data_IF_442777213259
#
_entry.id   IF_442777213259
#
_cell.length_a   1.000
_cell.length_b   1.000
_cell.length_c   1.000
_cell.angle_alpha   90.00
_cell.angle_beta   90.00
_cell.angle_gamma   90.00
#
_symmetry.space_group_name_H-M   'P 1'
#
loop_
_entity.id
_entity.type
_entity.pdbx_description
1 polymer ?
#
# COMPACT_ATOMS: atom_id res chain seq x y z
N UNK A 1 -41.98 -13.39 23.59
CA UNK A 1 -40.91 -12.46 24.57
C UNK A 1 -40.85 -13.02 26.06
N UNK A 2 -39.69 -13.45 26.42
CA UNK A 2 -39.10 -14.38 27.57
C UNK A 2 -38.19 -13.20 28.29
N UNK A 3 -38.25 -11.95 27.82
CA UNK A 3 -37.71 -11.12 28.91
C UNK A 3 -38.98 -9.76 29.48
N UNK A 4 -38.95 -9.96 30.41
CA UNK A 4 -39.57 -9.35 31.63
C UNK A 4 -39.71 -8.14 31.46
N UNK A 5 -38.24 -7.81 31.73
CA UNK A 5 -37.48 -6.30 32.53
C UNK A 5 -35.84 -6.03 32.25
N UNK A 6 -36.01 -5.40 31.26
CA UNK A 6 -34.58 -4.64 31.48
C UNK A 6 -34.21 -3.09 32.61
N UNK A 7 -32.75 -3.52 33.17
CA UNK A 7 -33.28 -2.54 34.07
C UNK A 7 -31.58 -1.98 34.09
N UNK A 8 -30.80 -0.56 33.71
CA UNK A 8 -30.02 -0.24 33.59
C UNK A 8 -29.18 -0.08 35.31
N UNK A 9 -27.99 -0.20 34.74
CA UNK A 9 -27.25 0.03 36.86
C UNK A 9 -26.92 1.53 36.81
N UNK A 10 -26.66 1.74 37.63
CA UNK A 10 -26.17 3.05 38.29
C UNK A 10 -24.77 3.08 38.00
N UNK A 11 -24.04 1.91 38.08
CA UNK A 11 -22.79 1.84 38.19
C UNK A 11 -22.39 1.79 36.70
N UNK A 12 -22.11 3.12 36.30
CA UNK A 12 -20.66 3.69 35.05
C UNK A 12 -19.51 3.69 35.36
N UNK A 13 -18.58 2.57 34.81
CA UNK A 13 -16.98 2.88 35.29
C UNK A 13 -16.16 3.38 33.35
N UNK A 14 -15.75 4.30 34.37
CA UNK A 14 -15.02 4.99 33.17
C UNK A 14 -13.16 4.80 33.62
N UNK A 15 -12.32 4.15 32.57
CA UNK A 15 -11.18 4.05 32.99
C UNK A 15 -10.36 4.72 31.58
N UNK A 16 -9.05 5.94 32.36
CA UNK A 16 -8.55 6.85 31.36
C UNK A 16 -7.12 6.90 31.84
N UNK A 17 -6.11 6.38 31.11
CA UNK A 17 -4.41 6.50 31.30
C UNK A 17 -4.12 7.92 30.44
N UNK A 18 -3.31 9.10 30.61
CA UNK A 18 -2.99 9.79 30.24
C UNK A 18 -2.44 9.74 28.94
N UNK A 19 -2.63 9.96 27.49
CA UNK A 19 -2.09 9.20 26.55
C UNK A 19 -2.70 8.51 25.35
N UNK A 20 -4.06 7.94 26.34
CA UNK A 20 -4.74 6.60 25.77
C UNK A 20 -6.32 7.19 25.97
N UNK A 21 -6.84 6.37 24.56
CA UNK A 21 -8.42 6.46 24.59
C UNK A 21 -9.21 5.86 25.75
N UNK A 22 -9.73 7.40 26.80
CA UNK A 22 -10.98 6.25 27.85
C UNK A 22 -11.62 5.65 27.08
N UNK A 23 -11.97 4.38 28.02
CA UNK A 23 -12.99 2.67 27.95
C UNK A 23 -14.05 3.41 28.78
N UNK A 24 -15.29 3.28 28.39
CA UNK A 24 -17.07 3.65 29.63
C UNK A 24 -17.41 2.65 29.84
N UNK A 25 -17.73 1.75 30.32
CA UNK A 25 -19.17 0.46 30.51
C UNK A 25 -20.12 1.04 31.18
N UNK A 26 -21.30 0.36 30.17
CA UNK A 26 -23.08 0.43 30.61
C UNK A 26 -23.26 -0.92 30.94
N UNK A 27 -24.09 -1.26 32.39
CA UNK A 27 -24.03 -2.34 32.56
C UNK A 27 -26.24 -2.53 32.70
N UNK A 28 -26.34 -3.58 32.23
CA UNK A 28 -27.82 -3.52 31.97
C UNK A 28 -27.86 -5.12 33.19
N UNK A 29 -29.21 -5.02 34.02
CA UNK A 29 -29.67 -6.77 34.92
C UNK A 29 -30.67 -6.58 33.59
N UNK A 30 -31.13 -7.86 32.51
CA UNK A 30 -32.15 -8.72 32.36
C UNK A 30 -32.82 -9.43 32.55
N UNK A 31 -33.63 -9.44 33.02
CA UNK A 31 -35.00 -10.73 33.73
C UNK A 31 -35.82 -11.63 32.56
N UNK A 32 -35.31 -12.51 32.40
CA UNK A 32 -36.03 -13.47 32.03
C UNK A 32 -36.99 -14.39 32.35
N UNK A 33 -38.12 -14.38 32.03
CA UNK A 33 -39.37 -15.83 32.24
C UNK A 33 -38.84 -17.12 32.02
N UNK A 34 -38.20 -17.20 30.77
CA UNK A 34 -37.34 -18.69 30.58
C UNK A 34 -35.82 -18.69 30.41
N UNK A 35 -35.36 -19.97 31.04
CA UNK A 35 -34.33 -20.02 30.92
C UNK A 35 -33.17 -20.55 29.63
N UNK A 36 -34.51 -20.82 28.94
CA UNK A 36 -34.06 -21.27 27.57
C UNK A 36 -33.76 -19.58 26.71
N UNK A 37 -33.69 -18.69 27.28
CA UNK A 37 -33.54 -17.59 26.35
C UNK A 37 -32.96 -17.42 26.16
N UNK A 38 -32.01 -17.31 24.61
CA UNK A 38 -31.08 -17.22 24.04
C UNK A 38 -29.69 -16.03 24.58
N UNK A 39 -28.66 -15.96 24.41
CA UNK A 39 -28.03 -14.86 25.17
C UNK A 39 -28.07 -13.59 23.84
N UNK A 40 -28.36 -14.14 22.77
CA UNK A 40 -28.37 -13.08 21.38
C UNK A 40 -30.21 -12.30 21.54
N UNK A 41 -31.01 -12.71 22.25
CA UNK A 41 -32.16 -11.90 22.57
C UNK A 41 -31.81 -11.24 23.60
N UNK A 42 -31.07 -11.28 24.78
CA UNK A 42 -30.83 -10.76 25.85
C UNK A 42 -30.26 -9.50 25.58
N UNK A 43 -29.15 -9.57 24.64
CA UNK A 43 -28.06 -8.52 24.45
C UNK A 43 -29.39 -7.59 23.82
N UNK A 44 -30.23 -8.17 23.09
CA UNK A 44 -30.76 -7.19 21.96
C UNK A 44 -32.10 -6.66 22.48
N UNK A 45 -32.66 -7.61 24.09
CA UNK A 45 -33.66 -6.54 24.80
C UNK A 45 -33.18 -5.41 25.13
N UNK A 46 -32.11 -5.03 25.42
CA UNK A 46 -31.03 -3.70 25.94
C UNK A 46 -31.16 -2.59 24.86
N UNK A 47 -31.35 -2.87 23.64
CA UNK A 47 -31.63 -1.58 22.40
C UNK A 47 -30.57 -1.02 22.40
N UNK A 48 -29.19 -1.36 22.48
CA UNK A 48 -28.34 -0.51 22.38
C UNK A 48 -27.58 -1.39 21.05
N UNK A 49 -27.09 -1.37 19.99
CA UNK A 49 -26.37 -1.49 18.62
C UNK A 49 -25.16 -1.33 18.68
N UNK A 50 -23.94 -2.39 18.02
CA UNK A 50 -22.58 -1.77 17.78
C UNK A 50 -22.85 -0.46 17.12
N UNK A 51 -21.81 0.38 17.22
CA UNK A 51 -21.24 1.79 16.65
C UNK A 51 -22.33 2.94 17.31
N UNK A 52 -23.16 2.15 18.61
CA UNK A 52 -24.48 3.67 18.97
C UNK A 52 -23.18 4.20 19.81
N UNK A 53 -23.16 5.58 19.76
CA UNK A 53 -22.62 6.79 20.28
C UNK A 53 -22.63 6.19 22.45
N UNK A 54 -21.76 6.97 22.88
CA UNK A 54 -21.96 6.72 24.54
C UNK A 54 -22.84 7.86 24.60
N UNK A 55 -23.78 7.80 25.59
CA UNK A 55 -24.37 8.98 26.01
C UNK A 55 -23.57 9.99 26.36
N UNK A 56 -22.71 9.99 27.08
CA UNK A 56 -21.99 11.10 27.52
C UNK A 56 -20.85 11.88 26.79
N UNK A 57 -19.86 10.32 26.15
CA UNK A 57 -19.15 10.26 25.56
C UNK A 57 -19.13 10.41 23.96
N UNK A 58 -19.45 11.19 23.21
CA UNK A 58 -20.52 10.68 21.96
C UNK A 58 -19.27 10.75 21.06
N UNK A 59 -17.86 10.72 21.53
CA UNK A 59 -17.01 10.45 20.33
C UNK A 59 -16.60 8.84 20.71
N UNK A 60 -16.79 7.85 21.85
CA UNK A 60 -16.66 6.53 22.03
C UNK A 60 -17.87 5.70 21.28
N UNK A 61 -18.06 4.67 21.27
CA UNK A 61 -18.90 3.75 20.33
C UNK A 61 -18.79 2.29 20.96
N UNK A 62 -20.11 1.61 21.34
CA UNK A 62 -20.37 0.44 21.53
C UNK A 62 -19.58 -0.69 20.78
N UNK A 63 -18.63 -1.40 21.06
CA UNK A 63 -17.56 -1.99 20.59
C UNK A 63 -17.89 -3.31 21.18
N UNK A 64 -18.07 -3.44 22.50
CA UNK A 64 -17.91 -5.16 22.94
C UNK A 64 -19.22 -5.19 23.25
N UNK A 65 -20.51 -6.39 23.18
CA UNK A 65 -21.22 -6.82 24.33
C UNK A 65 -20.80 -8.14 24.99
N UNK A 66 -20.64 -7.85 26.01
CA UNK A 66 -20.84 -9.44 27.14
C UNK A 66 -21.78 -9.45 27.91
N UNK A 67 -22.42 -11.17 28.46
CA UNK A 67 -23.52 -11.74 28.26
C UNK A 67 -22.92 -12.47 30.10
N UNK A 68 -23.47 -11.86 31.50
CA UNK A 68 -22.91 -13.01 32.30
C UNK A 68 -24.51 -13.14 33.03
N UNK A 69 -24.24 -14.44 34.17
CA UNK A 69 -25.28 -14.61 35.02
C UNK A 69 -24.79 -13.32 36.02
N UNK A 70 -25.95 -12.91 36.37
CA UNK A 70 -26.34 -11.63 37.51
C UNK A 70 -26.34 -12.61 38.77
N UNK A 71 -25.67 -12.61 39.51
CA UNK A 71 -25.14 -13.13 41.04
C UNK A 71 -25.63 -14.48 41.12
N UNK A 72 -25.41 -15.17 40.11
CA UNK A 72 -25.44 -16.60 39.76
C UNK A 72 -26.62 -17.28 39.37
N UNK A 73 -27.83 -15.91 39.67
CA UNK A 73 -28.87 -16.38 38.59
C UNK A 73 -29.71 -16.73 37.72
N UNK A 74 -29.76 -18.17 37.54
CA UNK A 74 -30.85 -18.36 35.78
C UNK A 74 -31.53 -17.61 35.34
N UNK A 75 -32.15 -16.62 36.00
CA UNK A 75 -33.51 -15.85 35.31
C UNK A 75 -33.26 -14.28 35.59
N UNK A 76 -31.49 -14.06 35.84
CA UNK A 76 -31.51 -12.85 35.72
C UNK A 76 -29.68 -12.44 35.34
N UNK A 77 -29.48 -11.88 34.19
CA UNK A 77 -28.99 -11.79 33.18
C UNK A 77 -28.43 -10.49 33.36
N UNK A 78 -26.71 -10.02 33.38
CA UNK A 78 -25.74 -9.00 32.93
C UNK A 78 -25.71 -9.02 32.07
N UNK A 79 -25.86 -7.68 31.69
CA UNK A 79 -25.27 -7.36 29.79
C UNK A 79 -24.71 -6.03 29.91
N UNK A 80 -22.91 -6.02 29.71
CA UNK A 80 -21.89 -5.06 29.74
C UNK A 80 -21.78 -4.56 28.05
N UNK A 81 -22.28 -3.41 28.10
CA UNK A 81 -21.16 -2.82 26.70
C UNK A 81 -19.98 -1.91 26.73
N UNK A 82 -18.78 -2.25 26.38
CA UNK A 82 -17.78 -1.48 26.44
C UNK A 82 -17.94 -0.81 25.61
N UNK A 83 -17.40 0.36 25.81
CA UNK A 83 -17.54 1.73 24.42
C UNK A 83 -15.90 2.48 24.49
N UNK A 84 -15.95 2.43 23.77
CA UNK A 84 -13.75 2.88 23.11
C UNK A 84 -14.29 3.65 21.91
N UNK A 85 -13.08 4.36 22.17
CA UNK A 85 -12.72 5.43 20.48
C UNK A 85 -12.72 4.14 19.61
N UNK A 86 -13.26 4.60 18.46
CA UNK A 86 -12.82 3.43 17.65
C UNK A 86 -11.49 4.04 16.98
N UNK A 87 -10.60 2.76 16.57
CA UNK A 87 -9.26 2.87 16.53
C UNK A 87 -9.28 3.44 14.77
N UNK A 88 -10.44 3.14 14.20
CA UNK A 88 -10.60 3.18 12.47
C UNK A 88 -11.42 4.46 12.30
N UNK A 89 -11.47 5.23 11.69
CA UNK A 89 -12.17 6.99 11.67
C UNK A 89 -13.68 6.65 11.08
N UNK A 90 -13.83 5.63 10.70
CA UNK A 90 -15.25 5.35 9.83
C UNK A 90 -15.18 3.60 9.97
N UNK A 91 -15.97 3.26 11.58
CA UNK A 91 -15.80 2.31 11.28
C UNK A 91 -17.35 1.05 10.62
N UNK A 92 -17.37 1.11 9.87
CA UNK A 92 -18.90 0.57 9.41
C UNK A 92 -19.19 -0.72 9.72
N UNK A 93 -20.20 -1.12 9.97
CA UNK A 93 -20.57 -1.98 10.41
C UNK A 93 -20.29 -3.30 9.67
N UNK A 94 -20.86 -2.94 8.12
CA UNK A 94 -20.58 -3.75 6.95
C UNK A 94 -18.81 -3.64 6.70
N UNK A 95 -18.18 -4.88 6.78
CA UNK A 95 -16.49 -4.72 6.57
C UNK A 95 -16.86 -4.34 4.91
N UNK A 96 -17.78 -4.54 4.22
CA UNK A 96 -17.35 -4.27 3.09
C UNK A 96 -17.66 -2.69 2.45
N UNK A 97 -18.11 -1.55 3.27
CA UNK A 97 -18.50 -0.34 2.88
C UNK A 97 -17.41 0.62 3.88
N UNK A 98 -16.27 -0.40 4.30
CA UNK A 98 -15.05 0.34 5.08
C UNK A 98 -14.42 0.68 4.27
N UNK A 99 -13.91 2.22 4.10
CA UNK A 99 -12.76 2.62 2.85
C UNK A 99 -11.24 2.31 3.18
N UNK A 100 -10.69 2.30 1.88
CA UNK A 100 -9.50 1.55 1.43
C UNK A 100 -8.32 2.26 2.33
N UNK A 101 -7.42 1.47 3.07
CA UNK A 101 -6.47 1.90 4.22
C UNK A 101 -4.87 1.85 3.87
N UNK A 102 -4.70 3.24 3.68
CA UNK A 102 -3.67 3.80 2.75
C UNK A 102 -2.61 3.73 3.61
N UNK A 103 -1.38 2.91 3.50
CA UNK A 103 -0.15 3.26 4.40
C UNK A 103 0.85 3.63 3.64
N UNK A 104 1.60 4.25 3.59
CA UNK A 104 2.79 4.88 3.24
C UNK A 104 4.13 4.98 4.01
N UNK A 105 5.41 4.29 3.27
CA UNK A 105 6.63 4.08 4.35
C UNK A 105 7.56 4.40 3.18
N UNK A 106 8.97 4.66 3.85
CA UNK A 106 9.99 5.66 2.97
C UNK A 106 10.96 4.64 2.64
N UNK A 107 11.83 4.27 1.79
CA UNK A 107 12.80 3.39 1.69
C UNK A 107 14.07 3.76 1.24
N UNK A 108 15.18 3.06 1.34
CA UNK A 108 16.58 3.06 0.10
C UNK A 108 16.32 2.37 -1.02
N UNK A 109 16.50 2.00 -1.99
CA UNK A 109 17.25 1.37 -3.28
C UNK A 109 18.54 1.97 -3.61
N UNK A 110 19.10 0.81 -3.71
CA UNK A 110 20.77 1.13 -4.19
C UNK A 110 20.58 0.71 -5.98
N UNK A 111 20.54 1.81 -6.76
CA UNK A 111 20.93 2.49 -8.58
C UNK A 111 22.13 2.13 -8.54
N UNK A 112 22.29 2.01 -9.94
CA UNK A 112 23.82 2.28 -10.90
C UNK A 112 23.47 3.80 -11.03
N UNK A 113 24.81 4.45 -10.68
CA UNK A 113 25.22 5.64 -10.43
C UNK A 113 26.05 5.92 -11.77
N UNK A 114 24.79 6.62 -12.32
CA UNK A 114 24.99 7.23 -14.17
C UNK A 114 25.60 8.55 -13.97
N UNK A 115 25.10 9.85 -13.65
CA UNK A 115 25.63 10.62 -13.37
C UNK A 115 25.60 11.06 -12.06
N UNK A 116 25.91 12.60 -12.17
CA UNK A 116 26.63 13.23 -11.01
C UNK A 116 25.83 15.06 -11.30
N UNK A 117 26.08 15.89 -10.19
CA UNK A 117 25.38 16.78 -9.73
C UNK A 117 26.69 17.86 -9.88
N UNK A 118 27.08 18.73 -10.54
CA UNK A 118 28.06 19.65 -10.70
C UNK A 118 27.44 20.64 -10.57
N UNK A 119 27.42 21.11 -9.66
CA UNK A 119 26.21 21.82 -8.52
C UNK A 119 24.85 21.42 -9.46
N UNK A 120 24.43 22.41 -10.31
CA UNK A 120 22.79 21.83 -10.49
C UNK A 120 22.80 21.09 -11.70
N UNK A 121 24.16 20.57 -12.40
CA UNK A 121 24.21 20.79 -13.82
C UNK A 121 24.36 19.33 -13.57
N UNK A 122 23.54 18.56 -13.73
CA UNK A 122 23.59 16.74 -14.34
C UNK A 122 24.89 16.34 -15.35
N UNK A 123 25.30 15.76 -15.32
CA UNK A 123 26.59 15.11 -15.64
C UNK A 123 27.08 13.84 -15.50
N UNK A 124 27.44 13.27 -17.13
CA UNK A 124 27.43 11.42 -16.75
C UNK A 124 29.11 11.33 -16.10
N UNK A 125 28.85 10.74 -15.11
CA UNK A 125 29.58 9.83 -14.00
C UNK A 125 30.56 8.88 -14.99
N UNK A 126 31.89 9.97 -15.04
CA UNK A 126 32.66 9.10 -15.99
C UNK A 126 33.78 9.24 -15.57
N UNK A 127 35.35 8.99 -15.89
CA UNK A 127 36.60 9.14 -15.15
C UNK A 127 36.85 10.13 -17.08
N UNK A 128 38.11 10.51 -16.06
CA UNK A 128 38.90 11.44 -17.30
C UNK A 128 38.92 11.28 -19.05
N UNK A 129 38.81 10.18 -18.97
CA UNK A 129 38.72 9.38 -20.85
C UNK A 129 37.73 9.37 -20.74
N UNK A 130 36.31 9.76 -20.07
CA UNK A 130 34.83 9.49 -20.41
C UNK A 130 34.23 8.50 -20.43
N UNK A 131 34.93 7.17 -20.18
CA UNK A 131 34.61 5.84 -19.38
C UNK A 131 33.78 6.21 -18.14
N UNK A 132 32.57 4.90 -18.56
CA UNK A 132 31.61 4.92 -17.25
C UNK A 132 32.73 4.13 -16.29
N UNK A 133 32.21 4.51 -14.99
CA UNK A 133 32.42 3.99 -13.45
C UNK A 133 31.77 2.25 -13.39
N UNK A 134 32.20 0.96 -13.97
CA UNK A 134 31.49 -0.03 -13.72
C UNK A 134 31.32 -0.70 -12.53
N UNK A 135 30.12 -0.83 -11.80
CA UNK A 135 29.56 -1.52 -10.59
C UNK A 135 29.25 0.07 -9.73
N UNK A 136 29.61 1.01 -10.21
CA UNK A 136 29.47 2.52 -9.51
C UNK A 136 27.88 2.08 -9.05
N UNK A 137 27.22 2.59 -7.50
CA UNK A 137 25.94 2.76 -7.27
C UNK A 137 25.44 3.73 -6.57
N UNK A 138 24.72 4.30 -6.65
CA UNK A 138 24.21 5.22 -5.80
C UNK A 138 22.73 4.95 -5.21
N UNK A 139 22.27 5.78 -3.73
CA UNK A 139 20.97 5.44 -2.95
C UNK A 139 20.22 6.32 -3.74
N UNK A 140 19.28 5.85 -4.25
CA UNK A 140 17.50 6.78 -3.54
C UNK A 140 16.43 6.27 -2.92
N UNK A 141 15.90 7.57 -2.36
CA UNK A 141 14.66 7.48 -1.70
C UNK A 141 13.94 7.03 -2.33
N UNK A 142 12.89 5.74 -2.00
CA UNK A 142 11.75 5.29 -2.83
C UNK A 142 10.19 5.34 -1.67
N UNK A 143 9.44 5.49 -2.31
CA UNK A 143 8.07 5.57 -1.53
C UNK A 143 6.72 4.31 -1.58
N UNK A 144 6.87 4.03 -1.11
CA UNK A 144 5.83 2.31 -0.98
C UNK A 144 4.74 3.10 -0.46
N UNK A 145 3.78 2.36 -1.34
CA UNK A 145 1.80 2.62 -0.82
C UNK A 145 1.44 1.34 -0.53
N UNK A 146 1.24 0.84 0.76
CA UNK A 146 0.57 -0.48 1.29
C UNK A 146 -1.40 0.15 0.96
N UNK A 147 -1.90 -0.55 0.49
CA UNK A 147 -3.75 -0.02 0.10
C UNK A 147 -3.80 -1.83 0.75
N UNK A 148 -4.67 -1.05 1.85
CA UNK A 148 -5.03 -2.81 2.37
C UNK A 148 -7.15 -2.08 2.28
N UNK A 149 -7.64 -3.50 1.58
CA UNK A 149 -9.29 -3.00 2.16
C UNK A 149 -9.95 -4.29 1.86
N UNK A 150 -11.33 -4.33 2.07
CA UNK A 150 -12.15 -5.32 1.88
C UNK A 150 -12.90 -5.47 0.47
N UNK A 151 -13.42 -6.66 0.01
CA UNK A 151 -14.05 -7.01 -1.34
C UNK A 151 -14.62 -8.08 -1.19
N UNK A 152 -15.90 -8.02 -1.83
CA UNK A 152 -17.02 -9.28 -1.64
C UNK A 152 -16.28 -10.41 -2.61
N UNK A 153 -15.13 -10.01 -3.63
CA UNK A 153 -14.84 -11.14 -4.62
C UNK A 153 -13.60 -10.57 -4.69
N UNK A 154 -12.47 -11.35 -5.23
CA UNK A 154 -11.11 -11.10 -5.10
C UNK A 154 -10.90 -11.75 -7.06
N UNK A 155 -10.65 -10.84 -8.12
CA UNK A 155 -10.30 -11.10 -9.18
C UNK A 155 -8.88 -10.92 -9.49
N UNK A 156 -8.58 -12.72 -9.65
CA UNK A 156 -7.35 -13.32 -10.03
C UNK A 156 -6.93 -12.65 -11.37
N UNK A 157 -7.66 -12.40 -12.04
CA UNK A 157 -7.04 -12.41 -13.42
C UNK A 157 -6.62 -10.95 -13.95
N UNK A 158 -7.27 -9.91 -13.34
CA UNK A 158 -7.16 -8.52 -12.80
C UNK A 158 -5.75 -8.14 -12.23
N UNK A 159 -5.50 -9.32 -11.28
CA UNK A 159 -4.18 -8.95 -10.04
C UNK A 159 -3.07 -9.60 -10.48
N UNK A 160 -3.34 -10.37 -11.55
CA UNK A 160 -2.40 -10.95 -12.34
C UNK A 160 -1.66 -10.07 -13.69
N UNK A 161 -3.09 -9.55 -14.32
CA UNK A 161 -2.39 -8.25 -15.50
C UNK A 161 -2.14 -7.03 -14.62
N UNK A 162 -2.04 -6.46 -13.62
CA UNK A 162 -1.79 -5.28 -13.10
C UNK A 162 -0.59 -5.48 -12.35
N UNK A 163 0.06 -6.70 -11.94
CA UNK A 163 1.10 -6.76 -10.69
C UNK A 163 2.17 -6.57 -11.58
N UNK A 164 3.26 -6.09 -11.45
CA UNK A 164 4.86 -5.85 -12.41
C UNK A 164 4.51 -5.13 -13.36
N UNK A 165 3.23 -4.26 -13.26
CA UNK A 165 3.03 -3.30 -14.24
C UNK A 165 3.59 -2.12 -13.99
N UNK A 166 3.72 -0.61 -14.54
CA UNK A 166 3.85 0.69 -14.01
C UNK A 166 2.81 1.76 -14.55
N UNK A 167 2.60 2.94 -13.88
CA UNK A 167 1.74 3.89 -14.04
C UNK A 167 1.14 4.03 -15.78
N UNK A 168 0.73 4.17 -16.51
CA UNK A 168 0.69 4.77 -18.15
C UNK A 168 0.36 6.22 -17.90
N UNK A 169 -0.04 7.01 -16.68
CA UNK A 169 -0.29 8.17 -16.86
C UNK A 169 0.29 9.07 -15.80
N UNK A 170 -0.07 10.36 -14.86
CA UNK A 170 -0.21 10.71 -13.98
C UNK A 170 -0.67 9.87 -12.95
N UNK A 171 -0.09 9.60 -11.86
CA UNK A 171 -0.39 8.96 -10.95
C UNK A 171 -0.43 9.25 -9.55
N UNK A 172 -1.02 9.90 -8.92
CA UNK A 172 -0.58 10.44 -7.33
C UNK A 172 0.70 11.32 -7.01
N UNK A 173 0.72 12.42 -8.17
CA UNK A 173 1.02 13.36 -8.47
C UNK A 173 2.90 12.94 -9.37
N UNK A 174 2.87 11.96 -9.46
CA UNK A 174 3.98 10.87 -9.98
C UNK A 174 3.82 11.02 -11.39
N UNK A 175 4.70 11.64 -12.15
CA UNK A 175 3.96 11.18 -13.62
C UNK A 175 4.53 9.71 -14.51
N UNK A 176 4.08 8.99 -15.47
CA UNK A 176 3.99 7.80 -16.19
C UNK A 176 5.24 6.86 -15.95
N UNK A 177 5.27 5.94 -15.33
CA UNK A 177 6.93 4.70 -14.88
C UNK A 177 6.84 5.17 -14.21
N UNK A 178 6.81 5.94 -13.42
CA UNK A 178 7.45 6.11 -11.69
C UNK A 178 6.60 5.40 -10.91
N UNK A 179 5.24 4.94 -10.63
CA UNK A 179 4.59 4.16 -9.81
C UNK A 179 4.65 3.03 -10.31
N UNK A 180 4.92 1.62 -9.73
CA UNK A 180 5.00 -0.20 -10.25
C UNK A 180 4.03 -0.50 -9.19
N UNK A 181 3.17 -1.26 -9.82
CA UNK A 181 2.64 -2.51 -8.83
C UNK A 181 3.85 -3.48 -8.33
N UNK A 182 3.89 -3.61 -6.92
CA UNK A 182 4.97 -4.91 -6.66
C UNK A 182 3.97 -5.88 -6.32
N UNK A 183 2.86 -6.03 -6.07
CA UNK A 183 1.86 -7.24 -5.84
C UNK A 183 0.60 -6.84 -5.73
N UNK A 184 -0.64 -7.92 -5.65
CA UNK A 184 -1.57 -7.76 -4.67
C UNK A 184 -1.64 -9.29 -4.45
N UNK A 185 -2.21 -9.20 -3.01
CA UNK A 185 -2.57 -10.35 -2.55
C UNK A 185 -3.95 -10.14 -1.89
N UNK A 186 -4.73 -11.26 -1.88
CA UNK A 186 -5.57 -11.59 -0.51
C UNK A 186 -5.76 -12.92 0.17
N UNK A 187 -6.84 -12.43 0.83
CA UNK A 187 -7.00 -13.78 2.07
C UNK A 187 -8.38 -13.55 2.01
N UNK A 188 -9.14 -14.44 2.77
CA UNK A 188 -10.64 -14.79 2.91
C UNK A 188 -10.60 -14.66 4.16
N UNK A 189 -11.53 -13.70 4.78
CA UNK A 189 -11.65 -13.28 5.89
C UNK A 189 -13.37 -13.36 6.50
N UNK A 190 -13.55 -13.72 7.86
CA UNK A 190 -15.23 -13.16 8.08
C UNK A 190 -15.15 -13.24 9.32
N UNK A 191 -16.64 -11.88 9.20
CA UNK A 191 -17.00 -11.29 10.07
C UNK A 191 -18.24 -11.24 10.96
N UNK A 192 -18.75 -11.29 11.99
CA UNK A 192 -20.21 -11.61 12.28
C UNK A 192 -20.30 -10.16 13.16
N UNK A 193 -20.94 -9.50 12.11
CA UNK A 193 -21.47 -8.04 12.33
C UNK A 193 -23.42 -8.62 12.58
N UNK A 194 -23.84 -8.06 13.55
CA UNK A 194 -25.26 -7.62 13.98
C UNK A 194 -25.83 -9.10 13.86
N UNK A 195 -25.11 -10.52 13.82
CA UNK A 195 -25.53 -11.77 13.92
C UNK A 195 -25.54 -12.05 12.75
N UNK A 196 -25.29 -11.30 11.51
CA UNK A 196 -24.94 -11.78 10.41
C UNK A 196 -23.33 -12.42 10.18
N UNK A 197 -22.83 -13.64 9.39
CA UNK A 197 -22.07 -13.96 9.40
C UNK A 197 -21.52 -12.95 7.54
N UNK A 198 -20.54 -12.60 7.81
CA UNK A 198 -20.26 -11.48 6.22
C UNK A 198 -18.56 -11.93 5.51
N UNK A 199 -18.60 -13.03 4.91
CA UNK A 199 -17.80 -13.52 3.98
C UNK A 199 -17.15 -12.60 3.00
N UNK A 200 -16.14 -11.87 3.19
CA UNK A 200 -14.92 -10.98 2.67
C UNK A 200 -13.62 -11.50 2.27
N UNK A 201 -13.00 -10.83 1.08
CA UNK A 201 -11.42 -10.74 0.77
C UNK A 201 -10.83 -9.41 1.41
N UNK A 202 -9.72 -9.88 2.57
CA UNK A 202 -9.04 -8.68 2.67
C UNK A 202 -8.12 -8.63 1.68
N UNK A 203 -7.63 -7.55 0.81
CA UNK A 203 -7.19 -7.42 -0.69
C UNK A 203 -5.97 -6.51 0.04
N UNK A 204 -4.59 -6.62 -0.31
CA UNK A 204 -3.64 -6.26 -0.08
C UNK A 204 -2.93 -5.70 -1.94
N UNK A 205 -2.79 -4.16 -1.75
CA UNK A 205 -1.92 -4.08 -2.71
C UNK A 205 -0.49 -3.66 -2.07
N UNK A 206 0.40 -2.73 -2.92
CA UNK A 206 1.92 -2.55 -2.64
C UNK A 206 2.35 -1.68 -4.20
N UNK A 207 2.71 -0.75 -3.58
CA UNK A 207 2.48 0.14 -5.11
C UNK A 207 4.22 0.64 -4.40
N UNK A 208 4.95 0.75 -5.49
CA UNK A 208 6.57 1.28 -5.43
C UNK A 208 6.55 2.35 -5.94
N UNK A 209 7.35 3.54 -5.96
CA UNK A 209 7.54 4.88 -6.31
C UNK A 209 9.01 4.70 -6.59
N UNK A 210 9.58 4.97 -7.66
CA UNK A 210 10.99 5.22 -7.82
C UNK A 210 11.11 6.66 -8.74
N UNK A 211 11.62 7.75 -8.10
CA UNK A 211 12.02 9.00 -8.42
C UNK A 211 12.71 9.42 -9.97
N UNK A 212 13.27 8.32 -10.71
CA UNK A 212 14.01 8.42 -11.87
C UNK A 212 13.28 7.59 -12.70
N UNK A 213 12.10 7.03 -12.05
CA UNK A 213 11.43 5.76 -12.80
C UNK A 213 11.78 4.54 -13.13
N UNK A 214 11.07 3.77 -13.13
CA UNK A 214 11.14 1.88 -13.79
C UNK A 214 11.64 1.71 -14.81
N UNK A 215 12.10 2.88 -15.82
CA UNK A 215 12.45 2.33 -17.27
C UNK A 215 13.99 2.00 -16.56
N UNK A 216 14.36 0.99 -17.30
CA UNK A 216 16.03 0.80 -17.28
C UNK A 216 17.23 1.92 -17.70
N UNK A 217 17.64 2.52 -17.42
CA UNK A 217 18.83 3.12 -17.70
C UNK A 217 20.23 2.46 -17.99
N UNK A 218 20.50 2.58 -19.51
CA UNK A 218 21.64 1.84 -19.73
C UNK A 218 22.27 2.88 -21.03
N UNK A 219 23.78 2.95 -20.78
CA UNK A 219 24.90 3.00 -21.33
C UNK A 219 24.94 2.22 -23.02
N UNK A 220 24.94 3.45 -23.81
CA UNK A 220 24.75 2.80 -24.80
C UNK A 220 26.44 2.34 -25.56
N UNK A 221 26.61 1.60 -24.96
CA UNK A 221 27.86 1.11 -25.62
C UNK A 221 28.34 -0.36 -26.07
N UNK A 222 29.01 -0.25 -27.10
CA UNK A 222 29.17 -1.32 -28.29
C UNK A 222 30.31 -1.86 -28.65
N UNK A 223 30.39 -2.99 -29.07
CA UNK A 223 31.54 -3.62 -29.91
C UNK A 223 31.47 -3.26 -31.60
N UNK A 224 30.22 -2.64 -31.50
CA UNK A 224 29.79 -2.42 -33.17
C UNK A 224 28.90 -1.19 -33.20
N UNK A 225 28.91 -0.39 -34.24
CA UNK A 225 28.03 0.80 -34.55
C UNK A 225 27.55 0.34 -35.82
N UNK A 226 26.63 1.59 -36.18
CA UNK A 226 25.65 1.55 -37.40
C UNK A 226 26.41 2.65 -38.17
N UNK A 227 26.94 2.33 -39.50
CA UNK A 227 27.69 3.66 -40.61
C UNK A 227 27.05 3.34 -41.79
N UNK A 228 25.18 4.19 -41.55
CA UNK A 228 24.77 4.13 -42.56
C UNK A 228 24.01 2.45 -42.83
N UNK A 229 23.33 2.31 -41.68
CA UNK A 229 22.65 0.77 -41.49
C UNK A 229 23.28 -0.36 -41.96
N UNK A 230 24.71 -0.11 -42.16
CA UNK A 230 25.44 -1.12 -41.87
C UNK A 230 26.45 -1.57 -40.93
N UNK A 231 26.01 -2.44 -40.28
CA UNK A 231 27.18 -2.45 -38.65
C UNK A 231 28.37 -2.82 -38.84
N UNK A 232 29.30 -2.40 -38.16
CA UNK A 232 30.61 -2.27 -38.42
C UNK A 232 30.93 -2.42 -37.34
N UNK A 233 32.47 -2.98 -36.78
CA UNK A 233 33.46 -3.19 -36.14
C UNK A 233 33.96 -1.46 -35.38
N UNK A 234 33.54 -1.35 -34.03
CA UNK A 234 34.02 -0.32 -32.95
C UNK A 234 35.49 0.23 -33.32
N UNK A 235 36.26 0.76 -33.60
CA UNK A 235 37.78 1.53 -33.47
C UNK A 235 38.20 2.78 -32.89
N UNK A 236 39.57 2.27 -32.38
CA UNK A 236 40.15 3.72 -31.76
C UNK A 236 41.28 4.33 -33.29
N UNK A 237 41.79 5.51 -32.69
CA UNK A 237 42.68 5.68 -33.17
C UNK A 237 44.41 5.47 -32.79
N UNK A 238 44.88 4.66 -33.71
CA UNK A 238 46.31 4.18 -32.94
C UNK A 238 46.63 5.40 -32.81
N UNK A 239 47.80 5.98 -31.89
CA UNK A 239 48.47 6.96 -31.24
C UNK A 239 49.51 7.33 -32.04
N UNK A 240 50.54 6.43 -32.72
CA UNK A 240 51.66 6.23 -33.45
C UNK A 240 50.92 6.91 -35.30
N UNK A 241 50.53 6.01 -35.50
CA UNK A 241 50.34 5.83 -37.12
C UNK A 241 48.85 6.97 -37.22
N UNK A 242 47.85 7.26 -36.25
CA UNK A 242 46.90 7.73 -36.68
C UNK A 242 45.84 6.44 -37.56
N UNK A 243 46.10 5.52 -37.70
CA UNK A 243 45.07 4.56 -38.40
C UNK A 243 44.34 3.81 -38.00
N UNK A 244 42.96 3.74 -38.13
CA UNK A 244 41.89 3.04 -37.69
C UNK A 244 42.37 1.48 -36.99
N UNK A 245 42.19 1.28 -35.76
CA UNK A 245 42.49 0.08 -35.03
C UNK A 245 41.06 -0.46 -34.18
N UNK A 246 41.10 -1.91 -34.82
CA UNK A 246 39.84 -2.37 -34.10
C UNK A 246 39.33 -2.17 -32.31
N UNK A 247 38.61 -1.84 -31.69
CA UNK A 247 38.57 -1.43 -30.43
C UNK A 247 38.53 -2.86 -29.64
N UNK A 248 39.68 -2.68 -28.66
CA UNK A 248 39.45 -3.45 -27.41
C UNK A 248 38.00 -3.84 -26.82
N UNK A 249 37.99 -2.58 -26.23
CA UNK A 249 36.68 -2.36 -25.52
C UNK A 249 35.48 -1.77 -26.28
N UNK A 250 34.27 -2.22 -25.61
CA UNK A 250 32.97 -1.27 -26.24
C UNK A 250 33.54 0.22 -26.31
N UNK A 251 32.83 0.69 -27.52
CA UNK A 251 32.86 2.47 -27.87
C UNK A 251 31.20 2.76 -27.81
N UNK A 252 31.66 3.81 -27.51
CA UNK A 252 30.30 4.76 -26.99
C UNK A 252 29.44 4.95 -28.32
N UNK A 253 28.19 5.05 -28.26
CA UNK A 253 27.41 5.01 -29.36
C UNK A 253 26.22 6.23 -28.96
N UNK A 254 25.94 6.70 -30.01
CA UNK A 254 24.91 8.20 -30.40
C UNK A 254 23.74 7.41 -30.34
N UNK A 255 22.00 7.75 -30.00
CA UNK A 255 21.06 7.13 -30.14
C UNK A 255 20.43 6.71 -31.41
N UNK A 256 21.19 6.65 -32.59
CA UNK A 256 21.45 6.01 -34.01
C UNK A 256 22.21 5.00 -34.40
N UNK A 257 22.47 4.64 -33.25
CA UNK A 257 24.02 3.40 -33.22
C UNK A 257 25.11 3.87 -34.01
N UNK A 258 24.99 4.96 -34.20
CA UNK A 258 26.75 5.40 -34.87
C UNK A 258 27.95 5.56 -33.76
N UNK A 259 29.19 5.65 -33.86
CA UNK A 259 29.86 5.88 -32.91
C UNK A 259 29.92 7.52 -32.99
N UNK A 260 30.18 7.30 -31.35
CA UNK A 260 30.35 8.74 -30.69
C UNK A 260 31.75 9.02 -29.74
N UNK A 261 32.01 10.44 -29.88
CA UNK A 261 33.12 11.21 -29.16
C UNK A 261 32.65 11.28 -28.02
N UNK A 262 33.04 11.25 -26.73
CA UNK A 262 32.71 11.13 -25.42
C UNK A 262 31.81 10.25 -24.44
N UNK A 263 30.61 11.04 -23.98
CA UNK A 263 29.89 10.25 -23.53
C UNK A 263 29.33 9.93 -24.73
N UNK A 264 28.70 8.09 -24.23
CA UNK A 264 27.58 7.12 -25.03
C UNK A 264 25.92 8.08 -24.86
N UNK A 265 25.50 8.31 -25.24
CA UNK A 265 23.63 8.60 -24.82
C UNK A 265 23.39 7.06 -24.26
N UNK A 266 22.22 7.64 -23.38
CA UNK A 266 21.72 6.44 -22.37
C UNK A 266 20.72 5.75 -22.34
N UNK A 267 20.39 4.96 -22.97
CA UNK A 267 19.03 4.45 -23.88
C UNK A 267 18.17 4.27 -22.47
N UNK A 268 16.76 4.74 -22.23
CA UNK A 268 15.76 3.80 -21.87
C UNK A 268 15.34 2.85 -22.36
N UNK A 269 14.97 1.65 -21.27
CA UNK A 269 14.56 0.80 -21.84
C UNK A 269 13.40 0.47 -21.21
N UNK A 270 11.77 0.41 -21.01
CA UNK A 270 10.71 0.05 -20.79
C UNK A 270 11.04 -1.41 -20.79
N UNK A 271 10.93 -2.18 -19.36
CA UNK A 271 11.21 -3.70 -19.29
C UNK A 271 9.34 -3.80 -18.90
N UNK A 272 8.57 -3.12 -17.91
CA UNK A 272 7.62 -3.38 -17.46
C UNK A 272 6.78 -2.79 -18.31
N UNK A 273 4.95 -3.41 -18.23
CA UNK A 273 3.99 -2.76 -19.33
C UNK A 273 3.55 -1.65 -18.44
N UNK A 274 2.88 -1.01 -18.99
CA UNK A 274 2.62 0.13 -18.64
C UNK A 274 0.61 -0.08 -19.02
N UNK A 275 -0.04 0.84 -17.17
CA UNK A 275 -1.48 0.17 -17.20
C UNK A 275 -2.41 1.51 -16.64
N UNK A 276 -3.32 1.83 -16.66
CA UNK A 276 -3.86 3.09 -15.99
C UNK A 276 -3.90 3.20 -14.87
N UNK A 277 -3.36 3.34 -13.95
CA UNK A 277 -3.51 3.05 -12.25
C UNK A 277 -4.77 3.70 -11.81
N UNK A 278 -5.29 5.14 -11.98
CA UNK A 278 -6.32 5.66 -11.36
C UNK A 278 -7.47 4.74 -11.53
N UNK A 279 -7.76 3.61 -12.61
CA UNK A 279 -8.83 2.44 -13.14
C UNK A 279 -8.96 1.35 -12.01
N UNK A 280 -7.58 1.24 -11.10
CA UNK A 280 -7.35 0.07 -10.24
C UNK A 280 -7.09 -0.01 -9.19
N UNK A 281 -6.73 1.44 -8.80
CA UNK A 281 -6.10 1.65 -6.97
C UNK A 281 -6.48 2.83 -6.57
N UNK A 282 -7.88 3.75 -6.97
CA UNK A 282 -8.04 4.91 -6.33
C UNK A 282 -7.34 5.97 -5.92
N UNK A 283 -7.61 6.94 -4.95
CA UNK A 283 -6.77 7.42 -4.48
C UNK A 283 -7.02 7.73 -3.00
N UNK A 284 -5.47 8.41 -2.43
CA UNK A 284 -5.91 8.42 -0.90
C UNK A 284 -6.76 9.15 -0.78
N UNK A 285 -7.60 9.24 0.33
CA UNK A 285 -8.79 10.02 0.95
C UNK A 285 -8.23 10.42 2.29
N UNK A 286 -8.18 11.79 2.16
CA UNK A 286 -7.92 12.85 3.69
C UNK A 286 -9.52 12.42 4.20
N UNK A 287 -10.13 11.76 5.15
CA UNK A 287 -10.91 11.88 5.66
C UNK A 287 -10.77 11.11 7.24
#
# INVERSE_FOLDING_TARGET
>A
MSVVKVTEQAVVSATQKFGEAPTFQRKWVVEVNDPATTQTEIVQSVGVSFLTPHPEAGYCRAMTASVGNYSGSRWHYEVTWDYELPKQENPDPNPLARPDIWKWTTGGLQVPALYYYDDDTLKPLQNTANDFFEGATTDISTLNASISGNRATFDYGMATAVTNSVNSDTYLGAPPGSWKCGGISAQPAVEVVNEVEIRYWQVEVTLEYRPDKWNLQLPNVGYNYLDGGTKKRVWVRDPETNEKVPASNPQPLDNSGGLKTGAPDILERRVYRQVQFSQYFGQPTQQ
#
